data_IF_639172667415
#
_entry.id   IF_639172667415
#
_cell.length_a   1.000
_cell.length_b   1.000
_cell.length_c   1.000
_cell.angle_alpha   90.00
_cell.angle_beta   90.00
_cell.angle_gamma   90.00
#
_symmetry.space_group_name_H-M   'P 1'
#
loop_
_entity.id
_entity.type
_entity.pdbx_description
1 polymer ?
#
# COMPACT_ATOMS: atom_id res chain seq x y z
N UNK A 1 -0.34 17.22 -6.64
CA UNK A 1 0.43 17.76 -5.52
C UNK A 1 0.87 19.18 -6.11
N UNK A 2 0.39 20.64 -5.02
CA UNK A 2 1.17 21.93 -5.31
C UNK A 2 2.80 21.66 -5.32
N UNK A 3 3.45 22.85 -6.51
CA UNK A 3 4.46 22.76 -6.84
C UNK A 3 5.17 23.63 -5.35
N UNK A 4 4.46 24.96 -5.34
CA UNK A 4 4.71 25.80 -4.11
C UNK A 4 5.48 25.24 -2.41
N UNK A 5 3.93 24.26 -2.64
CA UNK A 5 3.82 23.47 -1.19
C UNK A 5 5.23 22.38 -1.18
N UNK A 6 5.46 21.44 -2.16
CA UNK A 6 6.17 20.87 -2.35
C UNK A 6 7.73 21.13 -2.13
N UNK A 7 8.14 22.62 -2.55
CA UNK A 7 9.21 23.11 -2.48
C UNK A 7 9.78 23.40 -0.87
N UNK A 8 8.40 23.96 -0.27
CA UNK A 8 8.31 24.40 1.34
C UNK A 8 8.56 22.99 2.40
N UNK A 9 7.60 21.98 1.50
CA UNK A 9 7.68 20.46 2.71
C UNK A 9 9.06 20.07 1.88
N UNK A 10 9.69 20.06 1.06
CA UNK A 10 10.75 19.15 1.01
C UNK A 10 12.08 19.99 1.37
N UNK A 11 12.31 21.24 1.53
CA UNK A 11 13.11 21.92 2.10
C UNK A 11 13.41 21.93 3.54
N UNK A 12 12.48 21.73 4.09
CA UNK A 12 12.26 21.92 5.75
C UNK A 12 13.55 20.42 6.28
N UNK A 13 13.73 20.81 7.30
CA UNK A 13 14.94 19.76 8.03
C UNK A 13 14.74 18.31 8.04
N UNK A 14 14.70 17.31 7.32
CA UNK A 14 14.29 15.64 7.03
C UNK A 14 14.40 15.11 8.68
N UNK A 15 14.98 15.47 9.63
CA UNK A 15 15.30 15.10 10.92
C UNK A 15 13.45 15.67 11.67
N UNK A 16 12.91 16.48 11.15
CA UNK A 16 11.74 17.27 12.14
C UNK A 16 10.77 16.28 11.35
N UNK A 17 10.58 15.68 10.18
CA UNK A 17 9.67 14.73 9.40
C UNK A 17 10.31 13.46 10.42
N UNK A 18 11.33 12.60 11.00
CA UNK A 18 11.10 11.74 11.64
C UNK A 18 10.35 11.23 12.48
N UNK A 19 9.42 10.42 12.94
CA UNK A 19 9.20 9.82 14.12
C UNK A 19 10.46 9.20 15.30
N UNK A 20 9.89 9.71 16.90
CA UNK A 20 10.72 9.46 17.81
C UNK A 20 9.56 9.61 18.86
N UNK A 21 10.15 8.96 20.43
CA UNK A 21 9.11 9.09 21.52
C UNK A 21 8.02 10.11 21.76
N UNK A 22 8.52 11.51 20.85
CA UNK A 22 7.68 12.67 21.27
C UNK A 22 6.73 13.16 20.20
N UNK A 23 7.26 12.50 18.68
CA UNK A 23 6.59 13.19 17.71
C UNK A 23 6.12 11.45 16.96
N UNK A 24 4.83 11.70 16.46
CA UNK A 24 4.66 10.86 15.37
C UNK A 24 4.54 10.75 13.79
N UNK A 25 3.84 10.16 13.11
CA UNK A 25 4.05 10.57 12.12
C UNK A 25 3.10 11.78 11.11
N UNK A 26 4.18 12.24 10.68
CA UNK A 26 3.62 13.56 9.70
C UNK A 26 3.00 14.67 11.06
N UNK A 27 3.78 15.05 11.80
CA UNK A 27 3.82 15.48 13.07
C UNK A 27 4.24 16.99 12.80
N UNK A 28 5.29 17.52 12.20
CA UNK A 28 5.49 18.91 11.66
C UNK A 28 4.08 19.60 11.04
N UNK A 29 3.19 18.52 10.24
CA UNK A 29 2.08 18.96 9.41
C UNK A 29 0.56 18.79 10.77
N UNK A 30 0.70 17.98 11.04
CA UNK A 30 0.44 17.94 12.58
C UNK A 30 -0.07 19.30 13.06
N UNK A 31 1.26 19.72 14.13
CA UNK A 31 1.27 21.16 14.29
C UNK A 31 1.07 21.79 13.73
N UNK A 32 1.36 22.32 12.36
CA UNK A 32 1.08 23.48 11.59
C UNK A 32 -0.70 23.68 11.86
N UNK A 33 -1.83 22.45 11.85
CA UNK A 33 -2.60 22.88 11.65
C UNK A 33 -3.61 22.35 12.93
N UNK A 34 -3.12 22.57 14.07
CA UNK A 34 -3.70 21.69 15.31
C UNK A 34 -4.79 22.62 15.70
N UNK A 35 -4.61 23.90 15.90
CA UNK A 35 -6.11 24.98 16.40
C UNK A 35 -6.74 24.66 14.98
N UNK A 36 -6.81 24.10 14.08
CA UNK A 36 -7.59 24.00 12.47
C UNK A 36 -8.62 23.32 13.24
N UNK A 37 -8.57 21.82 13.67
CA UNK A 37 -9.41 20.61 13.45
C UNK A 37 -9.61 20.27 15.34
N UNK A 38 -10.28 19.44 15.42
CA UNK A 38 -10.79 18.55 17.02
C UNK A 38 -9.26 17.84 16.93
N UNK A 39 -9.16 17.66 18.24
CA UNK A 39 -7.56 17.67 18.83
C UNK A 39 -7.66 15.88 18.36
N UNK A 40 -9.10 15.05 18.43
CA UNK A 40 -8.97 13.54 18.47
C UNK A 40 -8.86 12.69 16.68
N UNK A 41 -8.82 14.56 16.04
CA UNK A 41 -8.27 14.49 14.24
C UNK A 41 -6.94 14.57 14.28
N UNK A 42 -6.49 15.66 14.24
CA UNK A 42 -5.47 16.49 14.47
C UNK A 42 -4.10 15.48 14.98
N UNK A 43 -4.93 14.44 16.18
CA UNK A 43 -3.54 13.41 16.99
C UNK A 43 -4.02 12.36 16.62
N UNK A 44 -4.79 11.59 15.48
CA UNK A 44 -5.22 10.36 15.32
C UNK A 44 -4.37 9.97 14.81
N UNK A 45 -3.71 8.71 15.10
CA UNK A 45 -2.84 7.67 14.77
C UNK A 45 -3.28 7.32 13.34
N UNK A 46 -2.43 6.73 12.11
CA UNK A 46 -2.60 6.87 11.12
C UNK A 46 -3.12 5.22 10.78
N UNK A 47 -3.86 5.03 10.48
CA UNK A 47 -4.37 3.81 9.59
C UNK A 47 -4.25 3.18 8.23
N UNK A 48 -3.79 2.36 7.86
CA UNK A 48 -3.52 1.36 6.39
C UNK A 48 -5.08 1.92 6.26
N UNK A 49 -4.79 2.11 4.79
CA UNK A 49 -6.15 2.33 4.40
C UNK A 49 -7.57 1.28 3.71
N UNK A 50 -6.44 0.06 3.82
CA UNK A 50 -7.45 -1.11 3.72
C UNK A 50 -8.46 -1.13 5.15
N UNK A 51 -7.52 -0.36 6.32
CA UNK A 51 -8.62 -0.84 7.80
C UNK A 51 -9.71 0.14 8.04
N UNK A 52 -9.16 0.81 7.04
CA UNK A 52 -9.83 2.43 7.03
C UNK A 52 -11.40 2.56 6.66
N UNK A 53 -11.11 1.68 5.55
CA UNK A 53 -12.34 1.22 4.89
C UNK A 53 -13.12 0.05 5.21
N UNK A 54 -12.52 -0.62 5.85
CA UNK A 54 -13.50 -1.76 6.43
C UNK A 54 -12.45 -2.84 5.99
N UNK A 55 -12.61 -4.08 7.25
CA UNK A 55 -11.51 -5.25 7.10
C UNK A 55 -12.55 -6.19 6.00
N UNK A 56 -14.07 -6.14 5.30
CA UNK A 56 -14.76 -7.03 5.23
C UNK A 56 -14.36 -7.29 3.66
N UNK A 57 -13.67 -5.43 3.48
CA UNK A 57 -13.71 -4.93 1.69
C UNK A 57 -12.95 -6.36 1.37
N UNK A 58 -10.98 -6.22 2.14
CA UNK A 58 -10.51 -7.18 1.39
C UNK A 58 -10.43 -9.08 1.88
N UNK A 59 -11.20 -8.84 3.01
CA UNK A 59 -11.97 -10.76 2.50
C UNK A 59 -12.96 -10.90 1.76
N UNK A 60 -13.74 -9.62 1.44
CA UNK A 60 -14.91 -10.26 -0.03
C UNK A 60 -13.94 -10.09 -0.70
N UNK A 61 -12.89 -9.42 -1.68
CA UNK A 61 -12.08 -9.09 -2.18
C UNK A 61 -11.64 -10.53 -2.45
N UNK A 62 -10.60 -10.89 -1.42
CA UNK A 62 -9.73 -12.98 -1.79
C UNK A 62 -10.88 -13.53 -2.21
N UNK A 63 -12.29 -13.54 -1.88
CA UNK A 63 -13.51 -14.26 -1.75
C UNK A 63 -13.76 -14.56 -3.13
N UNK A 64 -13.88 -13.18 -3.94
CA UNK A 64 -14.45 -13.26 -4.96
C UNK A 64 -13.09 -13.60 -6.13
N UNK A 65 -11.88 -13.26 -5.82
CA UNK A 65 -10.74 -13.75 -6.47
C UNK A 65 -10.99 -15.18 -6.55
N UNK A 66 -11.11 -15.78 -5.11
CA UNK A 66 -11.04 -17.30 -5.26
C UNK A 66 -11.68 -17.60 -6.23
N UNK A 67 -12.63 -18.00 -6.37
CA UNK A 67 -13.96 -17.97 -7.07
C UNK A 67 -13.43 -17.91 -8.59
N UNK A 68 -13.28 -16.43 -9.03
CA UNK A 68 -12.87 -16.19 -10.22
C UNK A 68 -11.81 -17.22 -10.92
N UNK A 69 -10.30 -17.25 -9.90
CA UNK A 69 -9.11 -17.92 -10.42
C UNK A 69 -9.35 -19.02 -10.32
N UNK A 70 -8.98 -20.30 -10.85
CA UNK A 70 -8.72 -21.49 -10.69
C UNK A 70 -7.21 -21.46 -10.54
N UNK A 71 -6.75 -22.65 -9.46
CA UNK A 71 -5.37 -23.09 -9.05
C UNK A 71 -4.74 -23.17 -10.98
N UNK A 72 -5.35 -24.01 -11.45
CA UNK A 72 -4.93 -24.55 -12.82
C UNK A 72 -4.24 -23.31 -13.59
N UNK A 73 -5.32 -21.98 -13.90
CA UNK A 73 -5.51 -20.84 -14.16
C UNK A 73 -4.23 -20.37 -13.87
N UNK A 74 -3.68 -20.49 -12.14
CA UNK A 74 -2.63 -19.51 -11.99
C UNK A 74 -1.05 -20.66 -12.07
N UNK A 75 -1.44 -21.73 -12.12
CA UNK A 75 -0.39 -22.70 -12.19
C UNK A 75 0.13 -22.59 -14.07
N UNK A 76 -0.76 -21.95 -15.12
CA UNK A 76 -0.39 -21.99 -16.21
C UNK A 76 -0.40 -20.52 -16.21
N UNK A 77 -0.26 -19.35 -14.97
CA UNK A 77 -0.76 -17.76 -15.44
C UNK A 77 0.67 -17.45 -16.48
N UNK A 78 1.67 -18.19 -16.67
CA UNK A 78 3.35 -18.14 -16.77
C UNK A 78 3.04 -17.86 -18.68
N UNK A 79 2.28 -18.73 -19.22
CA UNK A 79 1.43 -19.38 -20.16
C UNK A 79 0.96 -17.86 -21.20
N UNK A 80 -0.15 -17.35 -20.19
CA UNK A 80 -1.12 -16.33 -20.22
C UNK A 80 -0.44 -15.06 -20.40
N UNK A 81 0.02 -14.71 -19.21
CA UNK A 81 0.88 -13.87 -19.42
C UNK A 81 2.57 -13.62 -18.98
N UNK A 82 3.23 -14.28 -19.95
CA UNK A 82 4.36 -13.78 -20.07
C UNK A 82 5.08 -13.03 -19.59
N UNK A 83 4.67 -11.69 -19.81
CA UNK A 83 5.71 -10.20 -19.32
C UNK A 83 5.01 -10.10 -17.90
N UNK A 84 5.81 -9.76 -17.02
CA UNK A 84 4.53 -9.55 -15.66
C UNK A 84 3.83 -10.69 -15.39
N UNK A 85 4.23 -12.10 -15.12
CA UNK A 85 3.33 -13.11 -14.84
C UNK A 85 2.63 -12.90 -13.22
N UNK A 86 1.10 -12.76 -13.14
CA UNK A 86 0.77 -12.96 -11.87
C UNK A 86 1.06 -13.26 -11.19
N UNK A 87 1.36 -13.19 -9.18
CA UNK A 87 2.13 -13.91 -8.47
C UNK A 87 1.12 -14.71 -7.66
N UNK A 88 -0.36 -14.45 -7.31
CA UNK A 88 -1.44 -14.77 -7.09
C UNK A 88 -2.83 -14.43 -7.62
N UNK A 89 -3.81 -14.99 -7.11
CA UNK A 89 -5.03 -14.98 -8.44
C UNK A 89 -5.62 -13.28 -7.61
N UNK A 90 -5.33 -13.18 -7.02
CA UNK A 90 -5.70 -11.01 -7.28
C UNK A 90 -5.09 -10.72 -8.20
N UNK A 91 -3.36 -10.53 -8.11
CA UNK A 91 -2.58 -10.26 -9.16
C UNK A 91 -3.36 -10.61 -10.57
N UNK A 92 -3.28 -11.77 -10.90
CA UNK A 92 -4.11 -12.35 -12.49
C UNK A 92 -5.79 -11.91 -12.59
N UNK A 93 -6.56 -11.62 -11.38
CA UNK A 93 -7.95 -11.02 -11.29
C UNK A 93 -7.66 -10.00 -12.41
N UNK A 94 -6.95 -8.69 -11.43
CA UNK A 94 -6.57 -7.62 -11.96
C UNK A 94 -5.57 -7.41 -13.40
N UNK A 95 -4.72 -7.96 -13.66
CA UNK A 95 -4.36 -8.61 -14.48
C UNK A 95 -5.11 -9.00 -16.00
N UNK A 96 -5.96 -9.72 -15.73
CA UNK A 96 -6.94 -10.24 -16.46
C UNK A 96 -7.66 -8.98 -17.06
N UNK A 97 -8.37 -8.36 -16.17
CA UNK A 97 -9.09 -7.06 -16.19
C UNK A 97 -8.49 -5.97 -17.12
N UNK A 98 -7.39 -5.81 -16.82
CA UNK A 98 -5.96 -4.92 -17.44
C UNK A 98 -6.06 -5.04 -18.91
N UNK A 99 -5.76 -6.70 -19.36
CA UNK A 99 -5.49 -6.86 -20.20
C UNK A 99 -7.09 -6.74 -21.44
N UNK A 100 -7.46 -6.79 -20.84
CA UNK A 100 -8.98 -6.79 -21.87
C UNK A 100 -9.02 -5.41 -22.53
N UNK A 101 -8.94 -4.30 -21.69
CA UNK A 101 -9.13 -2.88 -21.71
C UNK A 101 -8.01 -3.10 -22.63
N UNK A 102 -6.28 -2.95 -22.13
CA UNK A 102 -5.05 -2.56 -22.80
C UNK A 102 -4.48 -3.83 -23.09
N UNK A 103 -4.78 -4.52 -24.11
CA UNK A 103 -4.24 -5.75 -24.86
C UNK A 103 -2.68 -5.52 -25.74
N UNK A 104 -1.55 -4.87 -24.53
CA UNK A 104 -0.76 -4.82 -25.54
C UNK A 104 0.60 -4.97 -24.26
N UNK A 105 1.53 -5.61 -24.75
CA UNK A 105 2.71 -5.86 -24.21
C UNK A 105 3.59 -4.16 -23.22
N UNK A 106 3.45 -3.22 -24.35
CA UNK A 106 3.58 -1.85 -24.05
C UNK A 106 3.17 -1.31 -22.98
N UNK A 107 1.66 -1.87 -22.85
CA UNK A 107 0.79 -0.98 -21.81
C UNK A 107 0.99 -2.04 -20.57
N UNK A 108 1.57 -3.39 -20.94
CA UNK A 108 1.78 -3.95 -19.66
C UNK A 108 3.15 -3.70 -18.77
N UNK A 109 3.88 -2.92 -19.60
CA UNK A 109 5.68 -2.97 -19.31
C UNK A 109 5.34 -1.25 -18.76
N UNK A 110 3.99 -0.93 -18.61
CA UNK A 110 3.87 0.86 -18.05
C UNK A 110 3.75 0.63 -16.58
N UNK A 111 3.39 -0.83 -16.25
CA UNK A 111 2.35 -1.37 -14.97
C UNK A 111 3.96 -1.63 -14.38
N UNK A 112 4.58 -1.11 -13.21
CA UNK A 112 5.92 -1.90 -12.51
C UNK A 112 5.51 -2.52 -11.77
N UNK A 113 5.96 -3.93 -11.98
CA UNK A 113 5.88 -5.00 -10.84
C UNK A 113 7.32 -5.23 -10.32
N UNK A 114 7.06 -4.74 -8.94
CA UNK A 114 7.95 -4.31 -7.79
C UNK A 114 7.75 -5.07 -6.60
N UNK A 115 8.51 -5.60 -5.87
CA UNK A 115 7.76 -6.17 -4.33
C UNK A 115 7.66 -4.83 -3.44
N UNK A 116 6.92 -4.74 -3.16
CA UNK A 116 6.43 -3.76 -2.29
C UNK A 116 5.40 -4.19 -0.85
N UNK A 117 5.54 -3.49 -0.09
CA UNK A 117 4.41 -3.64 1.23
C UNK A 117 3.67 -2.70 1.34
N UNK A 118 2.37 -2.44 1.60
CA UNK A 118 1.04 -1.37 1.06
C UNK A 118 1.99 -0.46 -0.16
N UNK A 119 1.69 0.87 0.50
CA UNK A 119 1.79 1.78 -0.21
C UNK A 119 3.48 2.33 -0.56
N UNK A 120 4.19 1.42 0.27
CA UNK A 120 5.86 1.66 -0.22
C UNK A 120 6.41 1.24 -0.93
N UNK A 121 7.75 1.63 -1.57
CA UNK A 121 8.66 0.78 -2.43
C UNK A 121 9.40 -0.23 -2.43
N UNK A 122 10.17 -1.02 -3.26
CA UNK A 122 10.83 -1.92 -2.29
C UNK A 122 12.02 -1.68 -1.37
N UNK A 123 12.21 -0.28 -1.44
CA UNK A 123 13.27 -0.08 -0.40
C UNK A 123 12.79 0.29 0.95
N UNK A 124 11.70 0.36 1.49
CA UNK A 124 11.13 -0.14 2.56
C UNK A 124 11.34 -1.28 3.03
N UNK A 125 11.20 -2.02 2.15
CA UNK A 125 11.48 -4.05 2.27
C UNK A 125 12.96 -4.07 2.77
N UNK A 126 14.08 -3.15 2.47
CA UNK A 126 15.18 -2.91 3.15
C UNK A 126 15.16 -2.55 4.13
N UNK A 127 14.70 -1.68 5.07
CA UNK A 127 14.52 -0.96 5.99
C UNK A 127 13.93 -1.62 7.19
N UNK A 128 13.07 -2.52 7.43
CA UNK A 128 12.42 -3.31 8.27
C UNK A 128 12.65 -4.86 7.67
N UNK A 129 13.11 -5.82 8.23
CA UNK A 129 13.20 -7.02 8.28
C UNK A 129 11.45 -7.88 8.54
N UNK A 130 10.83 -6.99 9.17
CA UNK A 130 9.57 -7.70 9.61
C UNK A 130 8.87 -7.58 8.25
N UNK A 131 8.66 -6.90 7.40
CA UNK A 131 8.34 -6.41 5.61
C UNK A 131 8.26 -7.22 5.20
N UNK A 132 10.02 -8.03 4.87
CA UNK A 132 10.40 -8.83 4.20
C UNK A 132 9.56 -10.45 3.99
N UNK A 133 8.88 -10.24 4.78
CA UNK A 133 7.91 -11.74 4.91
C UNK A 133 6.35 -11.45 5.18
N UNK A 134 5.94 -10.42 4.65
CA UNK A 134 4.59 -10.25 4.69
C UNK A 134 3.88 -9.68 3.73
N UNK A 135 2.81 -10.48 2.93
CA UNK A 135 2.51 -10.05 1.57
C UNK A 135 1.05 -10.05 2.23
N UNK A 136 0.58 -9.61 3.42
CA UNK A 136 -0.68 -9.12 3.93
C UNK A 136 -1.05 -7.54 3.19
N UNK A 137 -1.58 -7.42 2.19
CA UNK A 137 -1.89 -5.72 2.46
C UNK A 137 -2.90 -5.30 3.39
N UNK A 138 -3.54 -5.53 3.98
CA UNK A 138 -4.23 -5.32 5.44
C UNK A 138 -3.26 -4.80 6.62
N UNK A 139 -3.67 -3.69 6.96
CA UNK A 139 -2.82 -3.20 8.59
C UNK A 139 -2.54 -4.25 9.36
N UNK A 140 -2.86 -5.34 9.44
CA UNK A 140 -2.87 -6.17 10.25
C UNK A 140 -1.15 -6.96 9.63
N UNK A 141 -0.65 -6.57 8.80
CA UNK A 141 0.86 -6.44 8.71
C UNK A 141 1.05 -5.90 9.57
N UNK A 142 0.87 -4.86 10.48
CA UNK A 142 1.94 -3.88 10.98
C UNK A 142 1.60 -4.10 12.44
N UNK A 143 1.14 -5.26 12.78
CA UNK A 143 1.02 -5.77 14.53
C UNK A 143 1.85 -5.01 15.67
N UNK A 144 2.95 -4.35 15.32
CA UNK A 144 3.96 -3.34 16.38
C UNK A 144 3.90 -2.17 16.35
N UNK A 145 3.18 -1.28 15.31
CA UNK A 145 3.47 0.12 15.32
C UNK A 145 2.09 0.53 15.88
N UNK A 146 0.69 -0.24 15.64
CA UNK A 146 -0.25 0.31 16.80
C UNK A 146 -0.66 0.19 18.24
N UNK A 147 -0.87 0.52 18.95
CA UNK A 147 -1.45 0.46 20.14
C UNK A 147 -2.49 -0.11 20.52
N UNK A 148 -3.50 0.18 19.35
CA UNK A 148 -4.78 -0.05 19.51
C UNK A 148 -5.01 -1.12 17.92
N UNK A 149 -4.99 -2.27 17.57
CA UNK A 149 -5.55 -3.12 16.59
C UNK A 149 -6.93 -3.11 17.22
N UNK A 150 -8.15 -2.66 16.37
CA UNK A 150 -9.16 -3.59 16.56
C UNK A 150 -9.38 -4.34 16.12
#
# INVERSE_FOLDING_TARGET
>A
LDKEFMDVAMRINPQDKMINGERMEKWVVRKAFEDMLPESVAWRQKEQFSDGVGYSWIDTLKEVVAEAVTDDQMKNAHFRFPLQTPQNKEEFYYRSIFEEHFPSDAAALCVPQEPSVACSTKIALEWDEAFKNMNDPSGRAVAKVHADAY
#
